data_IF_133276100640
#
_entry.id   IF_133276100640
#
_cell.length_a   1.000
_cell.length_b   1.000
_cell.length_c   1.000
_cell.angle_alpha   90.00
_cell.angle_beta   90.00
_cell.angle_gamma   90.00
#
_symmetry.space_group_name_H-M   'P 1'
#
loop_
_entity.id
_entity.type
_entity.pdbx_description
1 polymer ?
#
# COMPACT_ATOMS: atom_id res chain seq x y z
N UNK A 1 17.59 -6.33 -3.03
CA UNK A 1 16.64 -5.79 -3.65
C UNK A 1 16.20 -4.38 -3.44
N UNK A 2 16.88 -3.60 -4.09
CA UNK A 2 16.36 -1.74 -3.22
C UNK A 2 15.55 -1.55 -3.80
N UNK A 3 14.94 -1.00 -3.50
CA UNK A 3 12.75 -0.43 -4.14
C UNK A 3 13.11 1.06 -4.77
N UNK A 4 13.33 1.19 -5.58
CA UNK A 4 13.51 2.60 -6.48
C UNK A 4 12.64 3.59 -5.79
N UNK A 5 12.78 4.59 -5.45
CA UNK A 5 12.10 5.40 -4.46
C UNK A 5 11.21 6.29 -5.26
N UNK A 6 10.05 6.02 -6.09
CA UNK A 6 9.08 6.64 -6.63
C UNK A 6 8.85 8.04 -5.80
N UNK A 7 9.11 8.55 -4.53
CA UNK A 7 8.77 9.33 -3.57
C UNK A 7 9.88 11.01 -4.31
N UNK A 8 8.49 11.78 -5.03
CA UNK A 8 9.56 13.53 -5.29
C UNK A 8 10.28 14.09 -4.31
N UNK A 9 11.54 14.37 -5.14
CA UNK A 9 12.60 14.64 -3.72
C UNK A 9 12.28 16.48 -4.01
N UNK A 10 11.90 16.79 -2.62
CA UNK A 10 11.23 18.27 -2.16
C UNK A 10 9.82 18.43 -1.40
N UNK A 11 9.37 17.18 -1.01
CA UNK A 11 7.95 17.25 -0.01
C UNK A 11 7.97 15.95 0.63
N UNK A 12 8.45 16.01 1.98
CA UNK A 12 8.29 14.70 2.98
C UNK A 12 7.20 14.79 3.74
N UNK A 13 5.80 16.00 3.28
CA UNK A 13 5.07 15.04 4.17
C UNK A 13 3.75 14.87 3.09
N UNK A 14 2.85 13.89 3.48
CA UNK A 14 2.19 12.74 2.50
C UNK A 14 1.66 11.89 3.36
N UNK A 15 0.61 11.33 2.69
CA UNK A 15 -0.72 10.37 3.71
C UNK A 15 0.05 8.97 2.37
N UNK A 16 -0.25 7.57 3.51
CA UNK A 16 0.26 6.53 2.85
C UNK A 16 -1.49 6.01 2.95
N UNK A 17 -1.58 5.49 1.83
CA UNK A 17 -3.49 4.75 1.80
C UNK A 17 -2.70 3.20 1.12
N UNK A 18 -3.56 2.02 1.38
CA UNK A 18 -3.17 1.13 1.02
C UNK A 18 -4.59 0.57 0.46
N UNK A 19 -4.48 -0.04 -0.45
CA UNK A 19 -5.46 -0.95 -1.21
C UNK A 19 -5.39 -2.70 -1.02
N UNK A 20 -6.40 -3.44 -0.75
CA UNK A 20 -6.19 -4.74 -0.66
C UNK A 20 -7.64 -5.11 -1.74
N UNK A 21 -7.00 -6.14 -2.41
CA UNK A 21 -7.93 -7.02 -3.65
C UNK A 21 -8.03 -8.54 -3.13
N UNK A 22 -9.24 -9.45 -3.15
CA UNK A 22 -8.99 -10.56 -2.96
C UNK A 22 -10.02 -11.35 -4.14
N UNK A 23 -9.58 -12.41 -4.26
CA UNK A 23 -10.35 -13.14 -5.40
C UNK A 23 -9.94 -14.64 -5.11
N UNK A 24 -11.21 -15.35 -5.56
CA UNK A 24 -10.61 -17.23 -5.29
C UNK A 24 -9.46 -17.89 -6.39
N UNK A 25 -8.70 -16.72 -7.14
CA UNK A 25 -7.45 -17.09 -7.66
C UNK A 25 -5.87 -16.50 -7.33
N UNK A 26 -5.91 -15.50 -6.34
CA UNK A 26 -5.38 -14.39 -6.14
C UNK A 26 -5.65 -13.63 -5.43
N UNK A 27 -4.50 -12.87 -4.47
CA UNK A 27 -4.91 -11.47 -3.22
C UNK A 27 -3.58 -10.81 -3.49
N UNK A 28 -4.19 -9.37 -3.79
CA UNK A 28 -3.25 -8.44 -3.70
C UNK A 28 -2.99 -7.22 -2.50
N UNK A 29 -2.32 -6.62 -2.66
CA UNK A 29 -2.20 -5.35 -2.03
C UNK A 29 -1.56 -4.03 -2.63
N UNK A 30 -1.44 -3.25 -2.85
CA UNK A 30 -1.42 -1.97 -3.48
C UNK A 30 -1.10 -1.17 -1.77
N UNK A 31 0.20 -0.04 -2.38
CA UNK A 31 0.29 0.84 -1.07
C UNK A 31 0.80 2.16 -2.51
N UNK A 32 -0.19 3.73 -2.16
CA UNK A 32 0.19 4.71 -2.99
C UNK A 32 0.30 5.89 -1.77
N UNK A 33 1.69 6.95 -2.50
CA UNK A 33 1.84 8.07 -1.29
C UNK A 33 1.17 9.21 -2.16
N UNK A 34 0.47 9.77 -1.07
CA UNK A 34 -0.11 11.12 -1.81
C UNK A 34 0.60 12.34 -1.04
N UNK A 35 1.38 12.97 -1.92
CA UNK A 35 1.65 14.11 -1.62
C UNK A 35 1.18 15.42 -1.63
N UNK A 36 0.72 16.39 -0.69
CA UNK A 36 0.58 17.64 -1.03
C UNK A 36 1.45 18.45 -1.18
N UNK A 37 1.41 18.86 -2.56
CA UNK A 37 2.20 19.79 -3.35
C UNK A 37 2.04 21.42 -3.04
N UNK A 38 0.94 21.50 -2.69
CA UNK A 38 0.14 23.23 -2.30
C UNK A 38 -1.10 23.07 -1.95
N UNK A 39 -1.56 23.61 -1.26
CA UNK A 39 -3.39 23.89 -0.72
C UNK A 39 -3.86 24.03 -1.84
N UNK A 40 -3.82 23.56 -2.65
CA UNK A 40 -4.46 23.36 -4.26
C UNK A 40 -4.22 22.55 -5.10
N UNK A 41 -2.92 21.86 -4.87
CA UNK A 41 -2.96 20.81 -5.43
C UNK A 41 -1.90 19.14 -4.95
N UNK A 42 -2.38 18.01 -5.31
CA UNK A 42 -2.62 16.94 -4.40
C UNK A 42 -1.88 16.28 -5.86
N UNK A 43 -0.38 15.77 -5.27
CA UNK A 43 0.15 14.95 -6.22
C UNK A 43 0.12 13.87 -5.77
N UNK A 44 -0.58 12.61 -6.58
CA UNK A 44 -0.52 11.43 -6.28
C UNK A 44 0.61 10.60 -6.95
N UNK A 45 1.71 9.95 -6.25
CA UNK A 45 2.63 9.15 -6.61
C UNK A 45 1.68 7.66 -7.52
N UNK A 46 1.41 7.47 -8.32
CA UNK A 46 0.93 6.33 -9.33
C UNK A 46 0.83 4.96 -8.42
N UNK A 47 2.09 4.42 -7.87
CA UNK A 47 2.23 3.48 -6.41
C UNK A 47 3.51 3.54 -5.83
N UNK A 48 3.98 3.03 -5.20
CA UNK A 48 4.97 3.05 -4.19
C UNK A 48 5.47 1.74 -4.45
N UNK A 49 4.65 0.13 -3.99
CA UNK A 49 4.75 -0.80 -3.98
C UNK A 49 3.60 -1.84 -4.10
N UNK A 50 3.55 -2.85 -4.86
CA UNK A 50 2.32 -3.83 -5.06
C UNK A 50 2.94 -5.36 -4.61
N UNK A 51 2.15 -5.88 -4.11
CA UNK A 51 2.18 -7.19 -4.03
C UNK A 51 1.22 -8.27 -3.73
N UNK A 52 1.39 -8.92 -4.69
CA UNK A 52 0.02 -10.36 -4.77
C UNK A 52 0.70 -11.54 -4.67
N UNK A 53 -0.29 -12.24 -4.59
CA UNK A 53 -0.18 -14.04 -3.80
C UNK A 53 -1.01 -14.96 -4.77
N UNK A 54 -0.71 -16.09 -5.32
CA UNK A 54 -1.68 -17.13 -5.56
C UNK A 54 -2.41 -17.56 -4.68
N UNK A 55 -3.65 -17.64 -4.77
CA UNK A 55 -4.46 -18.39 -3.88
C UNK A 55 -4.13 -20.09 -4.03
N UNK A 56 -4.32 -20.85 -2.63
CA UNK A 56 -4.10 -21.64 -2.52
C UNK A 56 -5.12 -23.30 -3.19
N UNK A 57 -4.51 -23.64 -4.03
CA UNK A 57 -5.76 -24.72 -4.68
C UNK A 57 -6.89 -25.08 -4.03
N UNK A 58 -6.76 -25.51 -2.72
CA UNK A 58 -7.49 -25.94 -1.67
C UNK A 58 -8.68 -24.76 -2.06
N UNK A 59 -9.97 -25.55 -1.87
CA UNK A 59 -11.34 -24.39 -1.40
C UNK A 59 -11.22 -23.60 -0.22
N UNK A 60 -10.83 -22.38 -0.14
CA UNK A 60 -10.54 -21.60 0.74
C UNK A 60 -11.91 -20.40 0.42
N UNK A 61 -12.26 -20.53 1.51
CA UNK A 61 -13.50 -18.95 1.80
C UNK A 61 -13.05 -17.75 0.87
N UNK A 62 -13.77 -16.89 0.50
CA UNK A 62 -13.59 -15.79 -0.41
C UNK A 62 -13.09 -14.58 0.80
N UNK A 63 -13.45 -15.03 2.02
CA UNK A 63 -13.53 -13.66 3.72
C UNK A 63 -12.32 -14.46 3.91
N UNK A 64 -11.60 -15.37 4.05
CA UNK A 64 -10.29 -15.74 3.66
C UNK A 64 -9.04 -15.24 3.40
N UNK A 65 -9.77 -15.08 2.12
CA UNK A 65 -8.36 -14.43 0.97
C UNK A 65 -8.52 -12.92 1.06
N UNK A 66 -9.82 -12.14 1.56
CA UNK A 66 -9.78 -11.15 1.73
C UNK A 66 -9.35 -10.30 3.12
N UNK A 67 -9.12 -11.34 4.27
CA UNK A 67 -8.42 -11.30 5.41
C UNK A 67 -6.72 -11.26 5.14
N UNK A 68 -6.23 -12.39 4.40
CA UNK A 68 -4.76 -12.66 3.52
C UNK A 68 -4.95 -11.32 2.88
N UNK A 69 -5.06 -10.84 2.61
CA UNK A 69 -5.10 -9.14 1.44
C UNK A 69 -4.85 -8.37 2.51
N UNK A 70 -6.00 -8.37 3.64
CA UNK A 70 -5.60 -7.40 4.11
C UNK A 70 -4.45 -7.11 5.52
N UNK A 71 -4.05 -8.89 5.96
CA UNK A 71 -3.01 -9.03 6.36
C UNK A 71 -1.88 -8.92 5.35
N UNK A 72 -1.76 -9.04 3.92
CA UNK A 72 -0.67 -8.64 3.56
C UNK A 72 -0.64 -7.14 3.20
N UNK A 73 -1.62 -6.29 2.73
CA UNK A 73 -1.65 -4.60 2.76
C UNK A 73 -0.79 -3.99 4.55
N UNK A 74 -1.11 -4.55 5.47
CA UNK A 74 -0.76 -4.18 6.90
C UNK A 74 0.99 -4.89 6.61
N UNK A 75 1.26 -5.62 6.53
CA UNK A 75 2.77 -6.12 6.45
C UNK A 75 3.50 -4.92 5.31
N UNK A 76 2.78 -4.82 4.54
CA UNK A 76 3.38 -3.65 3.71
C UNK A 76 3.35 -2.28 4.20
N UNK A 77 2.53 -1.97 4.40
CA UNK A 77 2.35 -0.39 5.08
C UNK A 77 3.49 -0.68 6.15
N UNK A 78 4.20 -1.54 7.32
CA UNK A 78 4.60 -1.55 8.29
C UNK A 78 5.76 -1.51 7.54
N UNK A 79 6.49 -2.55 6.90
CA UNK A 79 7.39 -2.40 5.86
C UNK A 79 7.98 -1.33 5.65
N UNK A 80 7.36 -0.50 4.77
CA UNK A 80 7.35 0.96 4.46
C UNK A 80 7.30 1.74 5.72
N UNK A 81 6.74 2.11 6.46
CA UNK A 81 6.81 2.76 7.69
C UNK A 81 8.41 2.86 8.50
N UNK A 82 9.06 1.04 8.12
CA UNK A 82 10.38 1.12 8.70
C UNK A 82 11.63 1.42 7.58
N UNK A 83 11.46 1.42 6.21
CA UNK A 83 12.06 1.85 5.35
C UNK A 83 11.36 3.50 5.13
N UNK A 84 10.57 4.21 5.15
CA UNK A 84 10.65 5.39 4.59
C UNK A 84 10.86 6.15 5.91
N UNK A 85 11.96 6.69 6.43
CA UNK A 85 12.67 8.42 6.67
C UNK A 85 11.55 9.55 6.79
N UNK A 86 10.28 9.50 6.25
CA UNK A 86 9.61 10.74 5.99
C UNK A 86 8.84 10.85 7.19
N UNK A 87 8.27 11.89 7.67
CA UNK A 87 7.27 12.31 8.17
C UNK A 87 5.91 11.63 7.70
N UNK A 88 5.20 11.12 8.19
CA UNK A 88 4.09 10.26 7.38
C UNK A 88 2.90 11.15 8.71
N UNK A 89 1.81 11.69 7.85
CA UNK A 89 1.15 13.02 8.75
C UNK A 89 -0.46 12.06 9.10
N UNK A 90 -0.94 11.44 8.50
CA UNK A 90 -1.83 10.91 8.69
C UNK A 90 -1.69 9.17 7.98
N UNK A 91 -2.06 7.94 8.78
CA UNK A 91 -2.56 6.93 8.44
C UNK A 91 -4.25 6.46 7.94
N UNK A 92 -4.74 6.94 6.99
CA UNK A 92 -6.02 6.37 6.32
C UNK A 92 -6.02 4.98 6.38
N UNK A 93 -6.53 4.33 7.21
CA UNK A 93 -7.22 3.32 6.53
C UNK A 93 -8.68 3.27 5.92
N UNK A 94 -8.07 2.77 4.67
CA UNK A 94 -9.26 2.66 3.09
C UNK A 94 -9.81 0.85 2.91
N UNK A 95 -10.54 0.93 3.92
CA UNK A 95 -11.05 -0.67 3.91
C UNK A 95 -11.86 -0.88 2.39
#
# INVERSE_FOLDING_TARGET
MKILRCVPSGHTEGEIHVFVDASERSYAAALYWRVKLSEHKNAVSPSIIGKARVASIKIILILWLELQAALLGARLNLSILNEIKLKVYERVPTV
#
